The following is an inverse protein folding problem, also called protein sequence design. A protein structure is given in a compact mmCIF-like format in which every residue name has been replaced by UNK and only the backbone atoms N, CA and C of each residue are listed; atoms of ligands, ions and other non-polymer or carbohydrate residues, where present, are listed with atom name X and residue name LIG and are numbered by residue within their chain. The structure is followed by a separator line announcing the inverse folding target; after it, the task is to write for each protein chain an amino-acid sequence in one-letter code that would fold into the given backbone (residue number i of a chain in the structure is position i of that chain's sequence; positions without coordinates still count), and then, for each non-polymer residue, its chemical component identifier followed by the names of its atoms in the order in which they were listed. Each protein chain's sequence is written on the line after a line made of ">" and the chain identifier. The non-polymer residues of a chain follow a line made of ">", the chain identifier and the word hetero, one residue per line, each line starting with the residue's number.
data_IF_384789857764
#
_entry.id   IF_384789857764
#
_cell.length_a   1.000
_cell.length_b   1.000
_cell.length_c   1.000
_cell.angle_alpha   90.00
_cell.angle_beta   90.00
_cell.angle_gamma   90.00
#
_symmetry.space_group_name_H-M   'P 1'
#
loop_
_entity.id
_entity.type
_entity.pdbx_description
1 polymer ?
#
# COMPACT_ATOMS: atom_id res chain seq x y z
N UNK A 1 -26.52 29.35 -6.18
CA UNK A 1 -26.31 28.38 -5.29
C UNK A 1 -25.29 27.20 -5.39
N UNK A 2 -23.64 27.68 -5.31
CA UNK A 2 -22.58 26.84 -5.57
C UNK A 2 -22.59 25.75 -4.54
N UNK A 3 -23.28 24.69 -4.63
CA UNK A 3 -22.97 23.48 -3.35
C UNK A 3 -22.59 22.61 -4.03
N UNK A 4 -21.51 22.20 -3.79
CA UNK A 4 -21.10 20.40 -5.07
C UNK A 4 -22.03 19.71 -4.51
N UNK A 5 -22.66 18.61 -5.17
CA UNK A 5 -23.57 18.02 -4.54
C UNK A 5 -22.91 16.57 -3.37
N UNK A 6 -23.18 16.51 -2.52
CA UNK A 6 -23.09 15.25 -1.79
C UNK A 6 -22.34 13.96 -1.87
N UNK A 7 -22.78 14.09 -3.48
CA UNK A 7 -22.07 12.55 -4.57
C UNK A 7 -20.60 12.92 -5.35
N UNK A 8 -20.68 14.74 -5.57
CA UNK A 8 -19.52 14.80 -5.82
C UNK A 8 -17.82 14.88 -5.00
N UNK A 9 -18.49 15.37 -3.73
CA UNK A 9 -17.78 15.49 -2.41
C UNK A 9 -17.14 14.23 -1.79
N UNK A 10 -17.82 13.06 -2.01
CA UNK A 10 -17.59 11.69 -1.81
C UNK A 10 -16.61 11.16 -2.89
N UNK A 11 -17.02 11.59 -3.42
CA UNK A 11 -15.95 10.97 -4.95
C UNK A 11 -14.63 11.77 -4.60
N UNK A 12 -14.29 12.92 -4.85
CA UNK A 12 -13.21 13.64 -4.50
C UNK A 12 -12.74 13.11 -3.30
N UNK A 13 -13.58 13.21 -2.03
CA UNK A 13 -12.79 12.49 -1.08
C UNK A 13 -11.77 10.99 -1.25
N UNK A 14 -12.77 10.46 -2.04
CA UNK A 14 -12.45 8.68 -2.48
C UNK A 14 -11.14 8.96 -3.21
N UNK A 15 -10.80 9.82 -4.30
CA UNK A 15 -9.56 10.29 -4.91
C UNK A 15 -8.69 10.42 -4.07
N UNK A 16 -9.06 11.76 -3.56
CA UNK A 16 -7.40 12.21 -2.27
C UNK A 16 -7.41 10.91 -1.44
N UNK A 17 -8.13 10.05 -1.06
CA UNK A 17 -7.85 9.25 -0.17
C UNK A 17 -7.25 8.02 -1.07
N UNK A 18 -7.51 7.58 -2.25
CA UNK A 18 -6.47 6.35 -2.86
C UNK A 18 -5.04 7.09 -3.53
N UNK A 19 -5.10 8.29 -3.43
CA UNK A 19 -3.62 8.65 -3.58
C UNK A 19 -2.93 8.65 -2.37
N UNK A 20 -3.38 8.92 -1.43
CA UNK A 20 -2.56 9.22 -0.13
C UNK A 20 -2.33 7.18 0.00
N UNK A 21 -3.17 6.19 0.03
CA UNK A 21 -3.03 4.82 -0.29
C UNK A 21 -2.07 4.56 -0.66
N UNK A 22 -1.94 4.80 -2.25
CA UNK A 22 -0.63 4.89 -3.10
C UNK A 22 1.03 5.07 -2.97
N UNK A 23 0.69 6.31 -1.95
CA UNK A 23 1.82 6.95 -1.57
C UNK A 23 2.44 6.22 -0.71
N UNK A 24 1.61 6.06 0.17
CA UNK A 24 2.16 4.83 1.34
C UNK A 24 2.39 3.45 0.73
N UNK A 25 1.69 2.96 0.23
CA UNK A 25 2.44 1.67 -0.11
C UNK A 25 3.32 1.67 -1.00
N UNK A 26 3.64 3.02 -1.79
CA UNK A 26 4.83 3.09 -2.67
C UNK A 26 5.91 2.90 -1.47
N UNK A 27 5.89 4.56 -0.43
CA UNK A 27 6.84 4.12 0.44
C UNK A 27 7.40 2.95 1.09
N UNK A 28 6.42 1.73 1.86
CA UNK A 28 6.46 0.97 1.86
C UNK A 28 7.33 -0.12 1.22
N UNK A 29 7.13 -0.41 -0.32
CA UNK A 29 7.79 -0.70 -1.06
C UNK A 29 9.29 -0.68 -1.52
N UNK A 30 9.40 0.75 -1.01
CA UNK A 30 10.66 1.55 -1.59
C UNK A 30 11.18 0.88 -0.08
N UNK A 31 10.85 0.81 1.03
CA UNK A 31 11.29 0.87 2.42
C UNK A 31 12.30 -0.75 2.39
N UNK A 32 11.67 -1.63 1.57
CA UNK A 32 11.99 -3.12 1.24
C UNK A 32 12.57 -3.50 0.06
N UNK A 33 13.12 -2.22 -0.69
CA UNK A 33 13.57 -3.02 -1.95
C UNK A 33 14.90 -3.29 -2.21
N UNK A 34 15.96 -3.23 -0.95
CA UNK A 34 16.98 -3.75 -0.37
C UNK A 34 16.59 -5.11 -0.56
N UNK A 35 15.76 -5.62 -0.26
CA UNK A 35 15.71 -7.11 -0.02
C UNK A 35 15.71 -7.63 -1.29
N UNK A 36 15.70 -7.23 -2.62
CA UNK A 36 14.84 -8.18 -3.57
C UNK A 36 16.61 -8.04 -4.28
N UNK A 37 17.45 -7.15 -3.92
CA UNK A 37 18.88 -7.78 -4.41
C UNK A 37 19.39 -9.11 -4.44
N UNK A 38 20.43 -9.19 -5.35
CA UNK A 38 21.17 -10.53 -5.06
C UNK A 38 21.51 -10.44 -3.76
N UNK A 39 22.27 -9.68 -3.92
CA UNK A 39 23.40 -9.20 -2.78
C UNK A 39 22.92 -9.22 -1.13
N UNK A 40 21.46 -9.37 -1.01
CA UNK A 40 21.22 -8.71 0.16
C UNK A 40 21.06 -10.30 0.46
N UNK A 41 22.20 -9.97 2.09
CA UNK A 41 22.73 -11.03 3.48
C UNK A 41 20.95 -11.21 3.88
N UNK A 42 20.55 -11.99 2.79
CA UNK A 42 19.29 -12.20 3.33
C UNK A 42 19.07 -14.08 3.07
N UNK A 43 18.40 -14.94 4.38
CA UNK A 43 18.47 -16.23 3.91
C UNK A 43 17.07 -16.38 3.08
N UNK A 44 16.81 -17.69 2.23
CA UNK A 44 15.95 -18.17 1.52
C UNK A 44 14.47 -17.71 1.78
N UNK A 45 14.54 -18.02 3.04
CA UNK A 45 13.27 -17.71 3.88
C UNK A 45 12.98 -16.25 4.60
N UNK A 46 13.89 -15.99 4.49
CA UNK A 46 13.55 -14.14 4.25
C UNK A 46 12.81 -13.50 3.10
N UNK A 47 14.18 -13.53 2.09
CA UNK A 47 13.12 -13.36 0.46
C UNK A 47 11.95 -13.62 0.45
N UNK A 48 11.38 -15.16 0.94
CA UNK A 48 9.99 -15.13 0.71
C UNK A 48 9.21 -14.90 1.34
N UNK A 49 9.61 -14.52 2.99
CA UNK A 49 8.75 -13.61 3.58
C UNK A 49 8.48 -11.69 3.10
N UNK A 50 9.46 -11.67 2.31
CA UNK A 50 9.47 -10.48 1.99
C UNK A 50 8.90 -9.87 0.24
N UNK A 51 8.63 -11.31 0.38
CA UNK A 51 7.99 -11.31 -1.37
C UNK A 51 6.96 -11.35 -1.46
N UNK A 52 6.47 -12.23 0.19
CA UNK A 52 5.24 -12.48 0.19
C UNK A 52 4.48 -11.16 0.95
N UNK A 53 5.57 -9.92 1.89
CA UNK A 53 4.61 -9.01 2.54
C UNK A 53 4.52 -8.19 1.12
N UNK A 54 5.39 -7.77 0.50
CA UNK A 54 5.21 -7.11 -1.25
C UNK A 54 4.14 -7.43 -1.90
N UNK A 55 3.86 -8.92 -2.24
CA UNK A 55 2.70 -8.91 -2.07
C UNK A 55 1.33 -8.34 -1.95
N UNK A 56 1.66 -8.55 -1.02
CA UNK A 56 -0.04 -8.17 0.02
C UNK A 56 0.56 -6.37 0.14
N UNK A 57 1.15 -6.14 -0.01
CA UNK A 57 1.07 -4.62 -0.22
C UNK A 57 0.64 -3.54 -1.77
N UNK A 58 0.96 -4.74 -2.61
CA UNK A 58 0.40 -4.75 -3.88
C UNK A 58 -1.35 -4.95 -4.10
N UNK A 59 -2.04 -5.47 -3.31
CA UNK A 59 -3.12 -6.34 -3.17
C UNK A 59 -3.90 -4.97 -2.49
N UNK A 60 -3.73 -4.18 -1.40
CA UNK A 60 -4.29 -3.41 -0.75
C UNK A 60 -5.03 -2.31 -1.45
N UNK A 61 -4.78 -2.16 -2.56
CA UNK A 61 -5.85 -1.04 -3.47
C UNK A 61 -7.25 -1.26 -4.14
N UNK A 62 -7.79 -2.77 -3.71
CA UNK A 62 -8.65 -3.24 -3.90
C UNK A 62 -9.63 -3.02 -2.54
N UNK A 63 -9.21 -2.54 -1.17
CA UNK A 63 -10.06 -2.60 -0.15
C UNK A 63 -11.39 -1.47 -0.51
N UNK A 64 -12.89 -2.33 -0.44
CA UNK A 64 -13.65 -1.61 -0.73
C UNK A 64 -14.00 -0.36 0.13
N UNK A 65 -13.17 -0.01 1.45
CA UNK A 65 -13.28 0.51 2.66
C UNK A 65 -11.82 1.12 2.61
N UNK A 66 -11.80 2.22 2.19
CA UNK A 66 -10.45 3.09 2.44
C UNK A 66 -10.23 3.48 3.73
N UNK A 67 -11.23 3.60 4.73
CA UNK A 67 -11.14 3.92 5.95
C UNK A 67 -10.70 2.82 6.76
N UNK A 68 -10.08 1.75 6.78
CA UNK A 68 -9.89 0.56 7.48
C UNK A 68 -8.87 -0.19 6.60
N UNK A 69 -7.80 0.60 5.71
CA UNK A 69 -6.99 0.01 5.20
C UNK A 69 -5.95 -0.65 6.31
N UNK A 70 -5.68 -2.38 6.60
CA UNK A 70 -4.39 -2.84 7.28
C UNK A 70 -3.54 -3.50 6.33
N UNK A 71 -2.41 -2.62 6.58
CA UNK A 71 -1.02 -2.55 6.75
C UNK A 71 -0.22 -3.60 7.01
N UNK A 72 -0.25 -4.55 5.95
CA UNK A 72 0.78 -5.53 6.58
C UNK A 72 2.01 -5.51 7.64
N UNK A 73 2.47 -6.19 8.23
CA UNK A 73 3.88 -5.98 8.90
C UNK A 73 5.17 -6.59 8.20
N UNK A 74 5.61 -5.74 8.40
CA UNK A 74 7.14 -6.30 7.92
C UNK A 74 8.09 -7.02 8.78
N UNK A 75 8.45 -8.28 8.11
CA UNK A 75 9.12 -9.31 8.37
C UNK A 75 10.28 -8.98 8.84
N UNK A 76 11.13 -9.70 10.18
CA UNK A 76 12.34 -9.41 10.43
C UNK A 76 13.81 -10.05 9.94
#
# INVERSE_FOLDING_TARGET
>A
MFGASNEAITAARREVMLEVLRNERNALLRACDWTQVPDAALTTEQKAAWTKYRKMLRDLPSVADLDKVEWPVAPA
#
